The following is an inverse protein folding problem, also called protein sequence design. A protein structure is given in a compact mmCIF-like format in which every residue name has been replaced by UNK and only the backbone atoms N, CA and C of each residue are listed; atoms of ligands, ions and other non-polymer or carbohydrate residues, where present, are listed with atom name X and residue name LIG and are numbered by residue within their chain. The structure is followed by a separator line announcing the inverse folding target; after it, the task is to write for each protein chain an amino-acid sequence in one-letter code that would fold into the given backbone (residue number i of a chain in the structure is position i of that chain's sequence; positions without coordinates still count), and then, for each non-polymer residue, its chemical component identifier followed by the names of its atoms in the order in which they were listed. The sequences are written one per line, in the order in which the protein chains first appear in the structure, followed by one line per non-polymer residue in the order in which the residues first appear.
data_IF_979236186703
#
_entry.id   IF_979236186703
#
_cell.length_a   1.000
_cell.length_b   1.000
_cell.length_c   1.000
_cell.angle_alpha   90.00
_cell.angle_beta   90.00
_cell.angle_gamma   90.00
#
_symmetry.space_group_name_H-M   'P 1'
#
loop_
_entity.id
_entity.type
_entity.pdbx_description
1 polymer ?
#
# COMPACT_ATOMS: atom_id res chain seq x y z
N UNK A 1 6.93 1.34 -12.30
CA UNK A 1 6.03 1.68 -12.27
C UNK A 1 5.93 2.64 -11.17
N UNK A 2 5.81 3.95 -10.94
CA UNK A 2 5.63 5.07 -9.56
C UNK A 2 4.76 4.49 -8.98
N UNK A 3 4.76 4.56 -7.67
CA UNK A 3 3.78 4.46 -6.57
C UNK A 3 2.44 5.07 -6.56
N UNK A 4 2.40 6.17 -6.61
CA UNK A 4 1.02 6.59 -7.13
C UNK A 4 -0.02 6.36 -8.40
N UNK A 5 0.83 5.33 -9.55
CA UNK A 5 0.51 4.38 -10.50
C UNK A 5 -0.19 3.42 -9.91
N UNK A 6 0.38 2.55 -9.05
CA UNK A 6 -0.02 1.44 -8.51
C UNK A 6 -1.30 1.79 -7.50
N UNK A 7 -1.00 2.73 -6.55
CA UNK A 7 -2.15 3.79 -5.91
C UNK A 7 -3.13 3.63 -6.66
N UNK A 8 -3.67 4.30 -7.76
CA UNK A 8 -4.84 4.85 -8.82
C UNK A 8 -5.30 3.57 -9.24
N UNK A 9 -4.16 2.38 -9.65
CA UNK A 9 -4.96 1.26 -10.61
C UNK A 9 -5.42 -0.02 -9.50
N UNK A 10 -5.35 0.04 -8.07
CA UNK A 10 -5.69 -0.94 -7.23
C UNK A 10 -6.98 -0.28 -6.52
N UNK A 11 -7.21 1.46 -6.68
CA UNK A 11 -8.36 2.31 -6.00
C UNK A 11 -8.22 2.52 -4.45
N UNK A 12 -6.62 2.51 -4.60
CA UNK A 12 -5.96 2.97 -2.90
C UNK A 12 -5.41 4.12 -2.47
N UNK A 13 -5.64 4.70 -1.58
CA UNK A 13 -4.83 6.28 -1.43
C UNK A 13 -3.28 5.95 -1.52
N UNK A 14 -2.94 6.53 -2.25
CA UNK A 14 -1.27 6.39 -2.21
C UNK A 14 -0.65 6.73 -0.27
N UNK A 15 -1.23 7.37 -0.03
CA UNK A 15 -1.07 7.61 1.55
C UNK A 15 -0.68 6.40 2.04
N UNK A 16 -1.62 5.72 2.45
CA UNK A 16 -1.65 4.26 2.95
C UNK A 16 -0.48 3.38 2.45
N UNK A 17 -0.17 3.57 0.98
CA UNK A 17 1.12 2.48 0.38
C UNK A 17 2.45 3.67 0.63
N UNK A 18 2.33 4.39 0.76
CA UNK A 18 3.36 5.36 2.16
C UNK A 18 3.67 4.99 3.28
N UNK A 19 2.96 5.24 3.64
CA UNK A 19 2.93 4.78 5.66
C UNK A 19 3.09 2.80 5.51
N UNK A 20 2.46 2.24 4.54
CA UNK A 20 3.03 0.76 4.75
C UNK A 20 4.34 0.30 4.48
N UNK A 21 5.28 1.38 3.45
CA UNK A 21 6.40 1.78 3.17
C UNK A 21 7.63 2.43 3.79
N UNK A 22 6.74 3.28 4.94
CA UNK A 22 7.42 4.03 5.76
C UNK A 22 8.18 5.41 5.36
N UNK A 23 7.08 5.84 4.20
CA UNK A 23 7.33 6.74 3.58
C UNK A 23 7.13 7.95 4.14
N UNK A 24 7.43 9.41 3.97
CA UNK A 24 6.48 10.56 4.77
C UNK A 24 5.54 11.04 4.03
N UNK A 25 4.24 10.46 4.95
CA UNK A 25 2.68 10.14 3.47
C UNK A 25 2.58 11.80 3.33
N UNK A 26 1.90 12.18 2.78
CA UNK A 26 1.57 13.63 1.89
C UNK A 26 2.48 14.01 0.95
N UNK A 27 3.88 13.37 0.80
CA UNK A 27 4.61 14.09 -0.25
C UNK A 27 3.49 13.05 -1.72
N UNK A 28 3.85 14.10 -2.76
CA UNK A 28 3.79 13.85 -4.14
C UNK A 28 5.10 13.08 -4.75
N UNK A 29 5.46 11.70 -4.05
CA UNK A 29 6.70 10.86 -4.55
C UNK A 29 6.00 10.52 -5.37
N UNK A 30 7.05 10.83 -6.91
CA UNK A 30 6.89 10.03 -8.36
C UNK A 30 7.90 9.18 -8.28
N UNK A 31 8.49 9.02 -7.02
CA UNK A 31 9.76 7.72 -7.35
C UNK A 31 8.96 6.57 -8.14
N UNK A 32 9.74 5.92 -9.11
CA UNK A 32 9.88 4.49 -9.12
C UNK A 32 9.68 3.74 -7.95
N UNK A 33 8.79 2.67 -8.07
CA UNK A 33 8.96 1.29 -6.19
C UNK A 33 10.61 1.18 -6.54
N UNK A 34 10.80 0.59 -7.57
CA UNK A 34 12.82 0.14 -8.02
C UNK A 34 14.14 1.01 -6.94
N UNK A 35 13.11 2.33 -7.02
CA UNK A 35 13.89 3.99 -6.69
C UNK A 35 14.29 3.56 -5.41
N UNK A 36 12.62 3.63 -4.79
CA UNK A 36 12.21 3.50 -3.26
C UNK A 36 12.81 2.06 -2.81
N UNK A 37 13.08 1.19 -3.20
CA UNK A 37 13.41 -0.06 -2.74
C UNK A 37 14.93 -0.30 -2.72
N UNK A 38 15.58 0.66 -3.61
CA UNK A 38 16.66 0.63 -3.15
C UNK A 38 17.47 1.62 -2.55
N UNK A 39 16.13 2.73 -2.17
CA UNK A 39 16.81 3.69 -1.53
C UNK A 39 16.64 2.91 0.37
N UNK A 40 15.72 1.91 0.32
CA UNK A 40 15.58 1.17 1.57
C UNK A 40 16.36 -0.19 1.56
N UNK A 41 16.98 -0.27 0.99
CA UNK A 41 17.96 -1.26 0.64
C UNK A 41 17.12 -2.72 0.71
N UNK A 42 16.00 -2.51 -0.03
CA UNK A 42 14.95 -3.98 -0.02
C UNK A 42 14.66 -4.12 -2.03
N UNK A 43 14.77 -5.34 -2.07
CA UNK A 43 14.03 -6.11 -2.96
C UNK A 43 12.96 -5.74 -4.05
N UNK A 44 12.86 -5.40 -4.96
CA UNK A 44 11.66 -4.58 -5.94
C UNK A 44 10.42 -6.06 -4.57
N UNK A 45 10.64 -6.96 -5.16
CA UNK A 45 9.64 -8.05 -4.04
C UNK A 45 9.42 -7.91 -3.20
N UNK A 46 10.20 -7.65 -2.24
CA UNK A 46 9.78 -7.38 -0.79
C UNK A 46 8.79 -6.03 -0.71
N UNK A 47 9.02 -5.24 -1.44
CA UNK A 47 8.31 -3.93 -1.98
C UNK A 47 6.85 -3.82 -2.04
N UNK A 48 7.09 -4.79 -3.17
CA UNK A 48 5.91 -5.42 -4.16
C UNK A 48 4.86 -5.95 -2.79
N UNK A 49 5.32 -6.71 -2.12
CA UNK A 49 4.67 -7.65 -1.16
C UNK A 49 4.17 -6.92 0.24
N UNK A 50 5.00 -6.23 0.08
CA UNK A 50 4.71 -4.82 1.59
C UNK A 50 3.11 -4.23 0.98
N UNK A 51 3.21 -3.86 -0.26
CA UNK A 51 2.43 -3.08 -0.83
C UNK A 51 1.32 -3.55 -1.13
N UNK A 52 1.29 -5.15 -1.53
CA UNK A 52 0.26 -6.15 -1.39
C UNK A 52 -0.58 -6.25 0.11
N UNK A 53 -0.11 -7.06 0.74
CA UNK A 53 -0.40 -6.91 2.05
C UNK A 53 -1.54 -5.62 2.44
N UNK A 54 -0.65 -4.53 2.39
CA UNK A 54 -1.64 -3.48 2.60
C UNK A 54 -2.83 -2.84 2.13
N UNK A 55 -2.47 -3.70 0.84
CA UNK A 55 -4.15 -3.13 0.00
C UNK A 55 -4.78 -4.06 -0.01
N UNK A 56 -4.90 -5.54 0.55
CA UNK A 56 -5.67 -6.45 1.02
C UNK A 56 -6.01 -6.50 2.31
N UNK A 57 -5.36 -6.00 3.18
CA UNK A 57 -5.52 -5.69 5.05
C UNK A 57 -6.86 -4.20 4.30
N UNK A 58 -6.42 -3.37 3.76
CA UNK A 58 -7.27 -2.40 3.37
C UNK A 58 -8.80 -2.82 2.66
N UNK A 59 -8.67 -3.67 1.76
CA UNK A 59 -10.06 -4.07 1.41
C UNK A 59 -10.57 -5.09 2.03
N UNK A 60 -9.92 -5.99 3.18
CA UNK A 60 -10.81 -6.60 3.84
C UNK A 60 -11.57 -5.97 5.13
N UNK A 61 -10.70 -4.49 5.42
CA UNK A 61 -11.59 -3.45 5.94
C UNK A 61 -12.62 -2.69 5.48
N UNK A 62 -12.69 -2.58 4.14
CA UNK A 62 -13.44 -2.14 3.44
C UNK A 62 -14.82 -3.09 3.16
N UNK A 63 -14.75 -4.01 2.94
CA UNK A 63 -15.27 -5.44 2.88
C UNK A 63 -16.25 -5.14 4.53
N UNK A 64 -15.38 -4.83 5.78
CA UNK A 64 -16.25 -5.13 6.65
C UNK A 64 -17.08 -4.01 7.53
N UNK A 65 -17.69 -3.36 6.81
CA UNK A 65 -18.67 -1.91 7.51
C UNK A 65 -19.85 -2.56 7.81
N UNK A 66 -19.64 -4.17 8.15
CA UNK A 66 -20.85 -4.32 9.18
C UNK A 66 -20.64 -6.55 9.52
N UNK A 67 -19.74 -6.47 10.10
CA UNK A 67 -19.75 -7.26 11.17
C UNK A 67 -20.76 -7.68 12.29
N UNK A 68 -21.61 -7.74 11.97
CA UNK A 68 -22.89 -7.70 13.20
C UNK A 68 -22.12 -9.43 13.25
N UNK A 69 -21.85 -9.96 14.32
CA UNK A 69 -21.52 -10.92 15.36
C UNK A 69 -22.90 -12.17 15.57
N UNK A 70 -23.40 -12.51 14.45
CA UNK A 70 -24.27 -13.46 13.90
C UNK A 70 -23.63 -15.10 14.63
N UNK A 71 -23.32 -15.13 15.50
CA UNK A 71 -23.62 -16.76 15.75
C UNK A 71 -22.40 -17.12 17.35
N UNK A 72 -22.69 -17.03 17.96
CA UNK A 72 -22.80 -17.95 19.12
C UNK A 72 -24.07 -17.83 20.15
#
# INVERSE_FOLDING_TARGET
MPLGYVANSHGVSPILLQTALGLPAGVRDRSPLGEIARKQGKSFAEVRRTLEEAIAAKRNQDIEPGRNPAGQ
#
